data_IF_219125665433
#
_entry.id   IF_219125665433
#
_cell.length_a   1.000
_cell.length_b   1.000
_cell.length_c   1.000
_cell.angle_alpha   90.00
_cell.angle_beta   90.00
_cell.angle_gamma   90.00
#
_symmetry.space_group_name_H-M   'P 1'
#
loop_
_entity.id
_entity.type
_entity.pdbx_description
1 polymer ?
#
# COMPACT_ATOMS: atom_id res chain seq x y z
N UNK A 1 -1.81 19.80 0.15
CA UNK A 1 -2.03 20.01 1.65
C UNK A 1 -2.60 18.04 1.78
N UNK A 2 -3.57 17.73 1.39
CA UNK A 2 -4.09 15.90 1.76
C UNK A 2 -2.91 14.50 1.28
N UNK A 3 -2.38 15.10 0.47
CA UNK A 3 -1.14 14.12 0.53
C UNK A 3 0.16 14.33 1.17
N UNK A 4 0.88 15.63 1.61
CA UNK A 4 1.70 15.71 2.50
C UNK A 4 0.82 15.40 4.11
N UNK A 5 0.16 15.27 4.59
CA UNK A 5 -0.36 15.06 5.24
C UNK A 5 -1.01 13.26 5.50
N UNK A 6 -1.00 12.73 4.45
CA UNK A 6 -0.78 11.16 4.29
C UNK A 6 0.32 10.62 4.64
N UNK A 7 1.31 11.49 3.72
CA UNK A 7 3.03 10.97 3.86
C UNK A 7 3.29 10.83 5.09
N UNK A 8 3.45 12.60 6.09
CA UNK A 8 3.44 12.51 7.16
C UNK A 8 2.73 11.34 8.69
N UNK A 9 1.40 10.79 8.08
CA UNK A 9 1.00 10.00 9.09
C UNK A 9 1.78 8.21 8.39
N UNK A 10 2.41 8.68 7.50
CA UNK A 10 2.90 6.77 6.44
C UNK A 10 4.20 7.31 7.43
N UNK A 11 5.05 8.29 7.28
CA UNK A 11 6.23 8.63 8.02
C UNK A 11 6.52 8.29 9.68
N UNK A 12 5.18 8.36 10.52
CA UNK A 12 5.10 8.71 11.63
C UNK A 12 5.12 6.80 11.84
N UNK A 13 4.92 5.78 11.26
CA UNK A 13 4.33 4.89 11.34
C UNK A 13 6.13 3.94 10.89
N UNK A 14 6.88 4.60 10.23
CA UNK A 14 8.24 3.64 9.83
C UNK A 14 9.28 4.74 10.47
N UNK A 15 8.84 5.33 11.86
CA UNK A 15 10.07 5.83 12.61
C UNK A 15 11.10 4.55 13.72
N UNK A 16 11.49 4.20 12.82
CA UNK A 16 12.32 3.10 13.83
C UNK A 16 13.16 3.89 14.50
N UNK A 17 13.37 3.13 15.99
CA UNK A 17 13.65 3.49 17.33
C UNK A 17 15.04 2.18 17.21
N UNK A 18 15.21 1.70 16.77
CA UNK A 18 16.57 0.26 16.63
C UNK A 18 17.12 0.35 15.58
N UNK A 19 18.35 0.25 15.94
CA UNK A 19 19.73 0.82 15.06
C UNK A 19 19.77 -0.38 14.54
N UNK A 20 19.35 -1.56 14.56
CA UNK A 20 19.32 -2.70 14.27
C UNK A 20 18.34 -2.65 12.85
N UNK A 21 17.49 -2.45 12.62
CA UNK A 21 16.07 -2.57 12.00
C UNK A 21 16.31 -1.12 10.86
N UNK A 22 17.47 -0.23 11.05
CA UNK A 22 17.49 0.72 10.08
C UNK A 22 17.27 0.46 8.72
N UNK A 23 18.06 -0.52 8.08
CA UNK A 23 17.99 -1.54 7.11
C UNK A 23 16.98 -1.89 6.29
N UNK A 24 16.20 -2.33 7.25
CA UNK A 24 14.61 -2.68 7.06
C UNK A 24 13.72 -1.36 6.23
N UNK A 25 13.74 -0.70 7.32
CA UNK A 25 12.78 0.50 7.34
C UNK A 25 13.80 1.69 6.03
N UNK A 26 14.89 1.47 5.77
CA UNK A 26 15.53 2.07 4.45
C UNK A 26 15.04 1.39 3.54
N UNK A 27 14.70 -0.10 3.32
CA UNK A 27 13.99 -0.29 2.45
C UNK A 27 12.68 -0.14 2.09
N UNK A 28 11.76 0.04 2.78
CA UNK A 28 10.26 0.73 2.93
C UNK A 28 10.27 1.49 2.29
N UNK A 29 11.17 3.01 2.47
CA UNK A 29 11.32 4.30 2.85
C UNK A 29 11.67 4.28 1.35
N UNK A 30 12.77 3.60 0.83
CA UNK A 30 13.57 3.24 -0.48
C UNK A 30 12.18 2.94 -1.38
N UNK A 31 11.56 2.09 -1.55
CA UNK A 31 10.27 1.37 -2.17
C UNK A 31 9.23 2.76 -2.09
N UNK A 32 8.80 3.45 -0.72
CA UNK A 32 7.93 4.81 -0.94
C UNK A 32 8.45 6.13 -2.16
N UNK A 33 9.58 5.55 -2.21
CA UNK A 33 10.57 6.92 -2.92
C UNK A 33 10.98 8.11 -1.74
N UNK A 34 11.62 7.97 -0.56
CA UNK A 34 12.17 9.04 -0.21
C UNK A 34 13.71 8.89 0.08
N UNK A 35 14.28 7.69 -0.39
CA UNK A 35 15.76 7.31 0.05
C UNK A 35 15.86 6.98 -1.38
N UNK A 36 17.34 6.56 -1.84
CA UNK A 36 18.02 5.87 -2.82
C UNK A 36 18.53 4.73 -2.32
N UNK A 37 19.15 3.36 -3.37
CA UNK A 37 19.90 2.85 -2.94
C UNK A 37 20.85 2.36 -2.02
N UNK A 38 20.93 4.06 -1.61
CA UNK A 38 22.52 3.58 -0.08
C UNK A 38 21.79 4.40 1.01
N UNK A 39 19.77 4.82 0.82
CA UNK A 39 18.92 4.78 1.81
C UNK A 39 20.03 6.49 1.95
N UNK A 40 20.18 7.05 1.13
CA UNK A 40 20.11 8.58 1.46
C UNK A 40 18.96 9.32 0.91
N UNK A 41 18.50 10.48 1.96
CA UNK A 41 17.20 11.10 1.33
C UNK A 41 17.35 12.08 -0.13
N UNK A 42 16.44 11.19 -1.06
CA UNK A 42 15.85 11.91 -2.16
C UNK A 42 14.37 12.49 -2.11
N UNK A 43 14.19 13.20 -3.64
CA UNK A 43 12.69 13.30 -4.23
C UNK A 43 12.53 12.54 -5.44
N UNK A 44 11.90 11.60 -4.86
CA UNK A 44 11.78 10.79 -6.27
C UNK A 44 10.37 10.86 -7.01
N UNK A 45 9.76 10.80 -8.02
CA UNK A 45 8.76 10.83 -8.25
C UNK A 45 7.97 9.80 -8.23
N UNK A 46 6.60 10.04 -6.88
CA UNK A 46 5.84 9.18 -6.19
C UNK A 46 4.77 8.59 -7.49
N UNK A 47 3.99 7.80 -6.80
CA UNK A 47 2.71 7.45 -7.63
C UNK A 47 1.37 8.70 -7.34
N UNK A 48 0.21 8.43 -8.16
CA UNK A 48 -0.62 9.39 -8.28
C UNK A 48 -1.39 9.23 -6.74
N UNK A 49 -1.67 8.49 -6.10
CA UNK A 49 -2.08 8.42 -4.55
C UNK A 49 -3.12 8.55 -4.76
N UNK A 50 -4.42 8.56 -5.79
CA UNK A 50 -5.60 8.39 -5.98
C UNK A 50 -6.24 7.58 -5.17
N UNK A 51 -6.04 6.68 -4.71
CA UNK A 51 -6.82 6.03 -3.56
C UNK A 51 -6.92 6.62 -1.53
N UNK A 52 -5.64 6.86 -1.41
CA UNK A 52 -6.10 7.44 -0.03
C UNK A 52 -6.90 8.82 0.10
N UNK A 53 -6.43 9.95 -1.07
CA UNK A 53 -7.14 10.76 -1.65
C UNK A 53 -8.66 10.88 -1.85
N UNK A 54 -9.12 9.90 -2.33
CA UNK A 54 -10.49 9.54 -2.40
C UNK A 54 -10.81 9.10 -0.85
N UNK A 55 -9.97 8.48 0.05
CA UNK A 55 -10.17 8.24 1.28
C UNK A 55 -11.37 9.25 2.39
N UNK A 56 -9.85 10.11 1.83
CA UNK A 56 -10.10 11.68 2.63
C UNK A 56 -11.07 12.46 2.13
N UNK A 57 -11.50 12.74 0.75
CA UNK A 57 -12.12 13.54 0.06
C UNK A 57 -13.71 12.91 0.13
N UNK A 58 -13.68 11.78 0.64
CA UNK A 58 -15.49 11.26 1.17
C UNK A 58 -15.67 11.47 2.29
N UNK A 59 -14.62 11.64 3.12
CA UNK A 59 -14.73 11.27 4.78
C UNK A 59 -15.02 12.93 4.94
N UNK A 60 -14.22 13.62 4.04
CA UNK A 60 -14.48 15.40 4.33
C UNK A 60 -15.92 15.90 3.70
N UNK A 61 -16.22 15.31 2.98
CA UNK A 61 -17.27 15.32 2.00
C UNK A 61 -18.99 15.30 3.07
N UNK A 62 -18.80 14.29 4.16
CA UNK A 62 -19.41 14.13 4.71
C UNK A 62 -19.17 14.47 6.42
N UNK A 63 -18.37 15.04 6.87
CA UNK A 63 -17.41 15.37 8.29
C UNK A 63 -17.65 16.50 8.21
N UNK A 64 -16.71 17.28 7.16
CA UNK A 64 -16.49 18.63 6.72
C UNK A 64 -14.81 18.62 7.43
N UNK A 65 -14.35 17.83 7.66
CA UNK A 65 -13.24 17.32 8.14
C UNK A 65 -12.86 15.92 8.12
N UNK A 66 -11.63 16.25 6.68
CA UNK A 66 -10.94 14.94 6.63
C UNK A 66 -10.14 14.00 7.64
N UNK A 67 -9.20 14.73 8.43
CA UNK A 67 -7.99 14.55 9.51
C UNK A 67 -8.41 12.80 10.11
N UNK A 68 -9.51 12.80 10.82
CA UNK A 68 -10.02 11.68 11.08
C UNK A 68 -9.64 10.48 10.43
N UNK A 69 -9.76 10.60 9.04
CA UNK A 69 -9.21 9.43 8.10
C UNK A 69 -8.36 9.59 7.94
N UNK A 70 -7.27 10.08 8.13
CA UNK A 70 -5.66 9.98 7.58
C UNK A 70 -5.18 8.48 8.05
N UNK A 71 -5.39 7.71 9.18
CA UNK A 71 -5.02 6.60 9.40
C UNK A 71 -5.42 5.60 8.30
N UNK A 72 -7.09 5.64 8.00
CA UNK A 72 -7.38 4.80 7.06
C UNK A 72 -6.81 4.95 5.61
N UNK A 73 -6.57 6.44 5.36
CA UNK A 73 -6.04 6.72 4.09
C UNK A 73 -4.40 6.70 4.10
N UNK A 74 -3.78 6.49 5.20
CA UNK A 74 -2.05 5.68 5.12
C UNK A 74 -2.43 3.98 5.08
N UNK A 75 -3.03 3.33 5.56
CA UNK A 75 -3.66 1.75 5.65
C UNK A 75 -3.49 2.03 4.28
N UNK A 76 -4.49 2.25 3.38
CA UNK A 76 -4.60 1.94 1.90
C UNK A 76 -3.79 2.06 1.05
N UNK A 77 -2.90 3.09 1.26
CA UNK A 77 -2.18 3.72 0.53
C UNK A 77 -0.71 2.25 1.04
N UNK A 78 -0.50 2.54 2.02
CA UNK A 78 0.34 1.05 2.59
C UNK A 78 0.27 -0.34 1.88
N UNK A 79 -1.21 -0.42 1.83
CA UNK A 79 -1.84 -2.36 1.18
C UNK A 79 -1.77 -2.08 -0.16
N UNK A 80 -1.65 -0.51 -0.95
CA UNK A 80 -1.29 -0.94 -2.06
C UNK A 80 0.35 -0.60 -2.80
N UNK A 81 1.00 0.15 -1.66
CA UNK A 81 2.67 -0.24 -1.96
C UNK A 81 3.14 -1.54 -1.85
N UNK A 82 2.62 -2.61 -0.82
CA UNK A 82 3.04 -4.01 0.11
C UNK A 82 2.36 -4.38 -1.71
N UNK A 83 0.83 -4.84 -2.45
CA UNK A 83 0.83 -5.08 -3.13
C UNK A 83 1.65 -5.25 -4.41
N UNK A 84 2.29 -3.55 -4.82
CA UNK A 84 2.77 -3.31 -5.93
C UNK A 84 4.46 -4.28 -5.42
N UNK A 85 5.28 -4.40 -4.33
CA UNK A 85 6.08 -4.78 -3.79
C UNK A 85 6.45 -6.03 -4.80
N UNK A 86 5.15 -6.81 -4.40
CA UNK A 86 4.84 -8.41 -4.52
C UNK A 86 4.58 -8.75 -5.90
N UNK A 87 3.74 -7.62 -6.38
CA UNK A 87 3.69 -7.88 -8.27
C UNK A 87 4.82 -7.31 -8.67
N UNK A 88 5.48 -6.83 -8.11
CA UNK A 88 7.36 -6.42 -9.02
C UNK A 88 8.22 -8.14 -9.14
N UNK A 89 7.68 -9.16 -8.59
CA UNK A 89 8.63 -10.12 -8.23
C UNK A 89 7.68 -11.36 -9.06
N UNK A 90 6.25 -11.19 -8.58
CA UNK A 90 5.47 -11.86 -9.65
C UNK A 90 5.91 -12.17 -11.10
N UNK A 91 5.79 -10.62 -11.22
CA UNK A 91 5.77 -9.87 -13.02
C UNK A 91 7.35 -9.92 -13.18
N UNK A 92 8.45 -9.98 -12.65
CA UNK A 92 9.88 -10.13 -12.63
C UNK A 92 10.04 -9.11 -13.37
N UNK A 93 9.39 -7.83 -13.05
CA UNK A 93 9.48 -6.35 -13.22
C UNK A 93 11.03 -5.92 -12.87
N UNK A 94 11.95 -5.62 -13.54
CA UNK A 94 13.04 -4.87 -12.64
C UNK A 94 13.42 -3.39 -13.10
N UNK A 95 12.25 -2.92 -12.97
CA UNK A 95 11.96 -1.55 -12.71
C UNK A 95 10.71 -0.36 -12.87
N UNK A 96 10.32 -0.05 -11.65
CA UNK A 96 8.84 0.76 -11.84
C UNK A 96 9.29 2.14 -11.34
N UNK A 97 8.65 2.89 -12.00
CA UNK A 97 8.51 4.28 -12.17
C UNK A 97 9.92 5.25 -12.44
N UNK A 98 10.70 4.23 -13.56
CA UNK A 98 12.19 4.45 -13.50
C UNK A 98 13.24 4.29 -13.06
N UNK A 99 12.70 3.59 -11.90
CA UNK A 99 14.01 3.28 -10.77
C UNK A 99 13.87 1.60 -10.79
N UNK A 100 14.92 1.13 -10.28
CA UNK A 100 14.90 -0.34 -9.90
C UNK A 100 14.04 -0.81 -8.40
N UNK A 101 13.49 -2.12 -8.78
CA UNK A 101 12.55 -2.59 -7.72
C UNK A 101 13.27 -2.93 -6.49
N UNK A 102 12.56 -3.17 -5.19
CA UNK A 102 13.11 -3.79 -4.10
C UNK A 102 14.20 -5.11 -4.18
N UNK A 103 13.10 -5.88 -5.20
CA UNK A 103 13.59 -7.21 -4.98
C UNK A 103 15.21 -7.25 -6.39
N UNK A 104 15.20 -6.36 -6.96
CA UNK A 104 16.32 -6.08 -8.29
C UNK A 104 17.50 -5.38 -7.15
N UNK A 105 17.63 -4.67 -6.12
CA UNK A 105 18.28 -3.85 -5.09
C UNK A 105 18.71 -5.11 -4.26
N UNK A 106 17.89 -5.48 -3.59
CA UNK A 106 17.89 -6.19 -1.77
C UNK A 106 17.54 -7.81 -2.53
N UNK A 107 17.04 -8.56 -3.41
CA UNK A 107 16.82 -9.60 -3.97
C UNK A 107 15.21 -10.10 -3.59
N UNK A 108 14.95 -11.14 -3.66
CA UNK A 108 13.49 -11.73 -3.36
C UNK A 108 12.81 -11.57 -2.21
N UNK A 109 14.31 -12.41 -1.18
CA UNK A 109 13.95 -12.34 -0.20
C UNK A 109 13.26 -11.16 1.06
N UNK A 110 14.17 -10.25 0.66
CA UNK A 110 13.88 -9.09 1.29
C UNK A 110 12.81 -8.28 0.74
N UNK A 111 12.75 -8.07 -0.32
CA UNK A 111 11.43 -7.47 -1.47
C UNK A 111 9.77 -8.35 -0.20
N UNK A 112 9.75 -9.58 -0.20
CA UNK A 112 8.64 -10.20 -0.18
C UNK A 112 8.55 -9.62 1.68
N UNK A 113 9.58 -9.47 2.24
CA UNK A 113 9.66 -9.33 4.09
C UNK A 113 9.13 -7.71 4.00
N UNK A 114 9.16 -6.77 3.23
CA UNK A 114 9.15 -5.26 3.02
C UNK A 114 7.56 -5.70 2.71
N UNK A 115 7.44 -5.90 1.37
CA UNK A 115 5.81 -6.24 1.60
C UNK A 115 5.28 -6.45 2.63
N UNK A 116 5.15 -7.82 3.25
CA UNK A 116 4.78 -8.33 4.37
C UNK A 116 4.25 -6.84 5.90
N UNK A 117 6.43 -6.47 5.45
CA UNK A 117 6.20 -5.15 6.35
C UNK A 117 5.14 -3.71 6.18
N UNK A 118 4.97 -4.09 5.00
CA UNK A 118 4.02 -2.71 4.76
C UNK A 118 2.43 -3.15 4.93
N UNK A 119 1.93 -4.51 4.44
CA UNK A 119 1.03 -5.02 4.78
C UNK A 119 0.84 -4.62 6.76
N UNK A 120 1.19 -5.14 7.44
CA UNK A 120 1.90 -4.97 8.82
C UNK A 120 1.14 -3.72 9.23
N UNK A 121 2.37 -3.00 8.74
CA UNK A 121 2.24 -1.47 8.97
C UNK A 121 0.70 -0.79 9.28
N UNK A 122 0.07 -1.17 7.59
CA UNK A 122 -1.35 -0.72 7.44
C UNK A 122 -2.08 -1.03 8.23
N UNK A 123 -2.14 -2.37 8.78
CA UNK A 123 -3.09 -2.47 9.87
C UNK A 123 -2.82 -1.90 11.13
N UNK A 124 -1.92 -1.44 11.63
CA UNK A 124 -1.33 -0.84 12.41
C UNK A 124 -1.77 0.65 12.63
N UNK A 125 -1.35 1.34 10.96
CA UNK A 125 -2.09 2.48 11.04
C UNK A 125 -3.76 2.38 11.00
N UNK A 126 -4.82 1.45 10.98
CA UNK A 126 -6.15 1.01 11.57
C UNK A 126 -6.11 1.31 12.79
N UNK A 127 -5.54 1.32 13.97
CA UNK A 127 -5.38 1.24 15.08
C UNK A 127 -5.30 2.54 15.42
N UNK A 128 -4.42 3.77 14.78
CA UNK A 128 -4.65 4.66 15.35
C UNK A 128 -6.10 5.66 15.36
N UNK A 129 -6.73 5.55 14.38
CA UNK A 129 -8.12 5.92 14.05
C UNK A 129 -8.86 6.56 15.31
N UNK A 130 -8.73 7.59 15.62
CA UNK A 130 -9.26 8.35 17.10
C UNK A 130 -10.09 8.90 16.40
N UNK A 131 -11.77 7.90 16.61
CA UNK A 131 -13.03 9.03 16.61
C UNK A 131 -13.48 8.42 17.88
N UNK A 132 -13.93 10.52 18.60
CA UNK A 132 -14.34 10.41 20.13
C UNK A 132 -15.78 9.44 20.37
N UNK A 133 -16.14 9.35 19.16
CA UNK A 133 -17.79 8.72 19.10
C UNK A 133 -18.12 7.24 18.58
N UNK A 134 -16.70 7.01 17.82
CA UNK A 134 -17.15 5.49 16.75
C UNK A 134 -16.20 4.87 17.24
N UNK A 135 -15.53 4.43 18.33
CA UNK A 135 -14.79 3.30 19.55
C UNK A 135 -13.95 2.16 18.68
N UNK A 136 -14.04 1.19 19.07
CA UNK A 136 -13.68 -0.37 18.84
C UNK A 136 -13.96 -0.37 17.52
N UNK A 137 -15.68 -0.20 17.42
CA UNK A 137 -16.29 -0.76 16.36
C UNK A 137 -16.12 -0.08 15.11
N UNK A 138 -15.38 1.02 15.36
CA UNK A 138 -14.81 1.40 13.69
C UNK A 138 -13.43 1.18 13.09
N UNK A 139 -12.92 1.03 14.14
CA UNK A 139 -11.45 0.34 13.85
C UNK A 139 -11.42 -1.37 13.62
N UNK A 140 -12.32 -2.13 14.13
CA UNK A 140 -12.78 -3.49 13.81
C UNK A 140 -13.85 -3.28 12.47
N UNK A 141 -14.38 -2.48 11.91
CA UNK A 141 -15.07 -2.48 10.49
C UNK A 141 -14.34 -1.95 9.43
N UNK A 142 -13.40 -1.26 10.05
CA UNK A 142 -12.03 -0.68 8.96
C UNK A 142 -11.27 -1.82 8.31
N UNK A 143 -11.02 -2.76 9.71
CA UNK A 143 -9.99 -3.83 9.29
C UNK A 143 -10.41 -4.65 8.82
N UNK A 144 -11.67 -4.83 8.85
CA UNK A 144 -12.50 -6.10 8.09
C UNK A 144 -12.83 -5.80 6.70
N UNK A 145 -13.00 -4.45 6.58
CA UNK A 145 -12.82 -4.04 5.13
C UNK A 145 -11.41 -4.06 4.28
N UNK A 146 -11.01 -3.23 5.08
CA UNK A 146 -9.02 -3.76 4.47
C UNK A 146 -9.31 -4.77 4.04
N UNK A 147 -9.03 -6.00 4.93
CA UNK A 147 -8.49 -7.28 4.66
C UNK A 147 -9.41 -7.57 3.76
N UNK A 148 -10.39 -7.52 3.21
CA UNK A 148 -11.83 -8.46 2.49
C UNK A 148 -10.75 -7.63 0.90
N UNK A 149 -10.75 -6.24 0.80
CA UNK A 149 -10.26 -5.60 -0.41
C UNK A 149 -8.67 -6.63 -0.43
N UNK A 150 -7.86 -6.23 0.30
CA UNK A 150 -6.64 -7.76 0.37
C UNK A 150 -6.81 -8.70 -0.03
N UNK A 151 -7.50 -9.47 0.11
CA UNK A 151 -8.49 -10.66 0.14
C UNK A 151 -8.81 -10.90 -1.69
N UNK A 152 -9.65 -9.47 -1.88
CA UNK A 152 -9.84 -9.58 -2.89
C UNK A 152 -8.85 -8.79 -4.25
N UNK A 153 -8.25 -8.24 -3.81
CA UNK A 153 -6.58 -8.14 -4.50
C UNK A 153 -5.65 -9.21 -4.90
N UNK A 154 -5.75 -10.31 -4.04
CA UNK A 154 -4.47 -11.68 -3.91
C UNK A 154 -5.37 -12.60 -4.99
N UNK A 155 -6.74 -12.70 -4.86
CA UNK A 155 -7.77 -13.12 -5.44
C UNK A 155 -7.77 -12.73 -7.20
N UNK A 156 -7.55 -11.74 -7.48
CA UNK A 156 -7.18 -10.74 -8.47
C UNK A 156 -6.23 -11.20 -9.36
N UNK A 157 -4.60 -11.11 -8.37
CA UNK A 157 -3.60 -11.20 -8.81
C UNK A 157 -3.38 -12.92 -9.13
N UNK A 158 -4.23 -13.59 -8.59
CA UNK A 158 -3.95 -15.02 -8.87
C UNK A 158 -4.82 -15.44 -10.20
N UNK A 159 -5.82 -14.70 -10.31
CA UNK A 159 -6.66 -14.61 -11.55
C UNK A 159 -5.52 -14.16 -12.80
N UNK A 160 -4.84 -13.06 -12.62
CA UNK A 160 -3.91 -12.46 -13.28
C UNK A 160 -2.61 -13.23 -13.64
N UNK A 161 -2.28 -14.01 -13.20
CA UNK A 161 -0.94 -14.78 -13.23
C UNK A 161 -2.21 -16.05 -13.50
N UNK A 162 -2.46 -16.52 -13.30
CA UNK A 162 -3.16 -18.03 -14.47
C UNK A 162 -3.79 -17.55 -15.74
N UNK A 163 -4.13 -16.19 -15.85
CA UNK A 163 -4.75 -16.08 -17.26
C UNK A 163 -3.44 -15.55 -18.27
N UNK A 164 -2.26 -15.68 -18.21
CA UNK A 164 -1.35 -14.99 -18.59
C UNK A 164 -0.83 -16.27 -19.92
N UNK A 165 -1.19 -17.46 -19.78
CA UNK A 165 -0.47 -18.50 -20.61
C UNK A 165 -1.96 -18.76 -21.58
N UNK A 166 -3.27 -18.44 -20.71
CA UNK A 166 -4.48 -18.50 -21.70
C UNK A 166 -4.76 -18.03 -23.20
N UNK A 167 -5.32 -18.62 -23.92
CA UNK A 167 -6.05 -18.45 -25.03
C UNK A 167 -7.24 -17.81 -24.95
N UNK A 168 -8.29 -18.37 -24.35
CA UNK A 168 -9.53 -18.22 -24.11
C UNK A 168 -10.10 -17.45 -22.74
N UNK A 169 -9.45 -16.61 -22.54
CA UNK A 169 -10.01 -15.46 -21.70
C UNK A 169 -10.99 -14.44 -22.22
N UNK A 170 -12.30 -14.80 -21.76
CA UNK A 170 -13.18 -13.59 -22.02
C UNK A 170 -13.39 -12.36 -21.83
N UNK A 171 -14.21 -11.23 -22.31
CA UNK A 171 -13.96 -9.87 -21.57
C UNK A 171 -14.54 -10.10 -19.91
N UNK A 172 -15.31 -10.51 -20.01
CA UNK A 172 -15.62 -10.92 -18.50
C UNK A 172 -15.46 -11.55 -17.43
N UNK A 173 -14.05 -12.49 -17.62
CA UNK A 173 -13.28 -12.81 -16.99
C UNK A 173 -12.27 -11.91 -16.61
N UNK A 174 -11.70 -11.07 -18.11
CA UNK A 174 -10.65 -9.99 -17.75
C UNK A 174 -11.67 -8.85 -16.62
N UNK A 175 -12.48 -8.70 -16.63
CA UNK A 175 -13.13 -7.41 -15.91
C UNK A 175 -13.74 -8.16 -14.63
N UNK A 176 -13.51 -9.38 -14.34
CA UNK A 176 -13.64 -9.82 -12.82
C UNK A 176 -12.11 -9.58 -12.17
N UNK A 177 -11.25 -10.11 -12.52
CA UNK A 177 -10.05 -10.06 -12.45
C UNK A 177 -9.52 -8.22 -12.26
N UNK A 178 -9.95 -7.68 -13.32
CA UNK A 178 -9.05 -6.44 -13.08
C UNK A 178 -10.04 -5.58 -12.05
N UNK A 179 -11.59 -5.81 -11.76
CA UNK A 179 -12.09 -5.67 -10.69
C UNK A 179 -11.42 -5.47 -9.08
N UNK A 180 -11.21 -7.12 -8.99
CA UNK A 180 -10.64 -7.23 -7.44
C UNK A 180 -9.18 -7.10 -7.32
N UNK A 181 -8.30 -7.33 -8.36
CA UNK A 181 -7.11 -6.62 -8.70
C UNK A 181 -7.13 -5.38 -8.48
N UNK A 182 -8.01 -4.74 -8.70
CA UNK A 182 -7.30 -2.89 -8.71
C UNK A 182 -8.32 -2.49 -7.88
N UNK A 183 -9.71 -2.42 -8.24
CA UNK A 183 -11.08 -1.66 -8.09
C UNK A 183 -11.36 -1.78 -6.76
N UNK A 184 -11.21 -2.78 -6.05
CA UNK A 184 -11.53 -3.46 -4.60
C UNK A 184 -10.80 -2.45 -3.41
N UNK A 185 -9.63 -1.73 -3.62
CA UNK A 185 -9.25 -1.20 -3.20
C UNK A 185 -9.29 0.38 -2.76
#
# INVERSE_FOLDING_TARGET
MYLTAVEEEIQTLLAEQDPTLTSFYGILQYHLGWVDENLQPIKARGGKRIRPLLCLLVCEAISGDYRPALPAAAAVELVHNFSLIHDDIEDKSPRRRGRATVWQVWGVPQAINAGDGLLALAHLALHRLSAPQAGPKLVAQATRLLNQACLDLCEGQYLDIAFQERTDVTPEMYLTMARKKTASL
#
